data_IF_939940565484
#
_entry.id   IF_939940565484
#
_cell.length_a   1.000
_cell.length_b   1.000
_cell.length_c   1.000
_cell.angle_alpha   90.00
_cell.angle_beta   90.00
_cell.angle_gamma   90.00
#
_symmetry.space_group_name_H-M   'P 1'
#
loop_
_entity.id
_entity.type
_entity.pdbx_description
1 polymer ?
#
# COMPACT_ATOMS: atom_id res chain seq x y z
N UNK A 1 11.07 2.70 6.49
CA UNK A 1 11.86 4.04 5.99
C UNK A 1 10.66 5.10 5.34
N UNK A 2 10.50 6.35 5.45
CA UNK A 2 9.89 7.07 5.20
C UNK A 2 10.15 7.57 3.97
N UNK A 3 9.15 7.21 2.40
CA UNK A 3 9.49 7.94 1.30
C UNK A 3 8.11 8.23 0.86
N UNK A 4 7.58 9.11 1.54
CA UNK A 4 6.34 9.87 1.40
C UNK A 4 6.37 10.44 -0.28
N UNK A 5 7.26 10.46 -0.63
CA UNK A 5 7.24 11.90 -1.93
C UNK A 5 8.23 11.08 -3.10
N UNK A 6 8.33 9.75 -2.61
CA UNK A 6 9.01 8.70 -3.45
C UNK A 6 7.66 8.13 -4.45
N UNK A 7 8.34 7.18 -5.55
CA UNK A 7 7.29 6.19 -6.66
C UNK A 7 7.83 4.82 -6.16
N UNK A 8 6.99 4.35 -5.73
CA UNK A 8 6.86 2.96 -5.81
C UNK A 8 7.26 2.21 -6.90
N UNK A 9 7.98 1.23 -6.79
CA UNK A 9 9.18 0.50 -7.71
C UNK A 9 10.25 1.42 -8.43
N UNK A 10 10.14 2.96 -8.03
CA UNK A 10 10.83 4.34 -9.21
C UNK A 10 11.89 4.15 -8.33
N UNK A 11 13.33 4.46 -8.64
CA UNK A 11 14.23 4.95 -7.62
C UNK A 11 14.93 4.30 -6.56
N UNK A 12 14.59 4.47 -5.10
CA UNK A 12 14.53 3.71 -4.19
C UNK A 12 14.27 2.31 -4.06
N UNK A 13 15.21 1.64 -4.24
CA UNK A 13 14.54 0.12 -3.90
C UNK A 13 14.73 -0.53 -2.64
N UNK A 14 13.55 -0.72 -1.60
CA UNK A 14 13.90 -1.29 -0.61
C UNK A 14 14.74 -2.31 -0.20
N UNK A 15 15.14 -2.97 -1.43
CA UNK A 15 15.54 -4.77 -1.06
C UNK A 15 16.63 -4.24 -1.13
N UNK A 16 17.34 -3.01 -1.36
CA UNK A 16 18.87 -2.33 -1.58
C UNK A 16 19.43 -1.57 -0.50
N UNK A 17 18.24 -1.12 0.63
CA UNK A 17 17.76 -0.30 1.79
C UNK A 17 18.48 -1.35 3.07
N UNK A 18 18.44 -1.70 3.90
CA UNK A 18 18.70 -2.30 5.27
C UNK A 18 17.29 -1.58 5.93
N UNK A 19 16.24 -1.48 5.24
CA UNK A 19 14.82 -1.35 6.21
C UNK A 19 14.02 -2.20 5.78
N UNK A 20 13.51 -3.04 6.44
CA UNK A 20 12.26 -3.69 6.49
C UNK A 20 11.10 -2.91 5.70
N UNK A 21 10.48 -1.87 5.74
CA UNK A 21 9.20 -1.71 5.42
C UNK A 21 9.56 -0.27 4.08
N UNK A 22 9.19 0.27 3.64
CA UNK A 22 8.93 1.42 2.96
C UNK A 22 7.01 2.49 3.03
N UNK A 23 6.94 3.78 3.26
CA UNK A 23 6.33 4.34 3.39
C UNK A 23 5.91 4.76 2.26
N UNK A 24 4.89 5.18 1.61
CA UNK A 24 4.30 6.61 0.55
C UNK A 24 3.22 6.66 0.85
N UNK A 25 3.09 8.56 0.35
CA UNK A 25 1.90 8.83 -0.08
C UNK A 25 1.15 9.05 -1.54
N UNK A 26 0.68 8.17 -1.71
CA UNK A 26 -0.09 7.80 -3.16
C UNK A 26 -0.72 9.23 -4.13
N UNK A 27 -1.18 9.98 -3.05
CA UNK A 27 -1.73 11.31 -3.33
C UNK A 27 -0.30 12.49 -3.88
N UNK A 28 0.73 12.35 -3.28
CA UNK A 28 1.48 13.35 -3.56
C UNK A 28 2.53 13.32 -4.68
N UNK A 29 2.81 12.08 -4.71
CA UNK A 29 3.82 11.87 -5.81
C UNK A 29 3.54 11.19 -7.11
N UNK A 30 2.44 10.32 -7.25
CA UNK A 30 1.83 9.55 -8.00
C UNK A 30 0.38 10.18 -8.35
N UNK A 31 -0.08 11.23 -8.22
CA UNK A 31 -1.05 11.36 -8.25
C UNK A 31 -2.83 10.91 -7.99
N UNK A 32 -2.52 9.35 -7.52
CA UNK A 32 -3.50 8.68 -6.68
C UNK A 32 -4.40 9.39 -5.96
N UNK A 33 -5.68 9.16 -5.76
CA UNK A 33 -6.41 9.28 -4.61
C UNK A 33 -5.83 9.01 -3.43
N UNK A 34 -6.35 10.02 -2.10
CA UNK A 34 -5.65 10.13 -0.83
C UNK A 34 -5.96 9.20 -0.86
N UNK A 35 -4.44 8.19 0.09
CA UNK A 35 -4.11 6.76 0.31
C UNK A 35 -3.00 6.87 0.78
N UNK A 36 -2.11 6.25 1.66
CA UNK A 36 -0.80 5.70 1.99
C UNK A 36 -1.03 4.28 1.12
N UNK A 37 0.47 3.81 1.08
CA UNK A 37 1.01 2.82 0.35
C UNK A 37 1.91 2.35 1.45
N UNK A 38 2.10 1.06 1.93
CA UNK A 38 3.42 0.57 3.01
C UNK A 38 3.48 -1.18 1.91
N UNK A 39 4.73 -0.42 1.72
CA UNK A 39 5.37 -2.20 0.97
C UNK A 39 6.48 -2.71 2.27
N UNK A 40 6.35 -4.16 2.31
CA UNK A 40 7.96 -4.58 2.69
C UNK A 40 7.74 -5.86 3.67
N UNK A 41 8.30 -6.66 4.81
CA UNK A 41 8.48 -7.86 4.86
C UNK A 41 7.18 -7.97 5.59
N UNK A 42 6.69 -9.48 5.18
CA UNK A 42 5.54 -9.62 5.89
C UNK A 42 5.51 -9.87 7.61
N UNK A 43 6.51 -9.92 8.15
CA UNK A 43 6.90 -10.09 9.53
C UNK A 43 6.68 -9.12 10.53
N UNK A 44 7.30 -7.81 9.60
CA UNK A 44 6.53 -6.17 9.88
C UNK A 44 4.94 -5.95 9.50
N UNK A 45 4.88 -6.37 8.55
CA UNK A 45 3.39 -5.97 8.13
C UNK A 45 2.21 -6.69 9.12
N UNK A 46 2.02 -7.56 9.89
CA UNK A 46 1.73 -8.26 10.66
C UNK A 46 0.95 -7.37 12.10
N UNK A 47 2.17 -6.77 12.77
CA UNK A 47 2.06 -6.02 13.90
C UNK A 47 1.63 -4.77 13.43
N UNK A 48 2.12 -4.18 12.36
CA UNK A 48 1.41 -2.90 11.65
C UNK A 48 0.31 -3.06 11.25
N UNK A 49 -0.55 -3.70 10.53
CA UNK A 49 -2.03 -4.01 10.29
C UNK A 49 -2.99 -4.08 11.53
N UNK A 50 -2.41 -5.19 12.61
CA UNK A 50 -3.17 -5.11 14.01
C UNK A 50 -2.92 -3.57 14.65
N UNK A 51 -1.64 -2.73 14.69
CA UNK A 51 -1.82 -1.19 15.11
C UNK A 51 -3.07 -0.52 14.39
N UNK A 52 -3.03 -1.16 13.11
CA UNK A 52 -3.79 0.09 12.21
C UNK A 52 -5.39 -0.53 12.01
N UNK A 53 -5.65 -1.45 12.91
CA UNK A 53 -6.84 -2.07 13.44
C UNK A 53 -7.40 -2.80 11.81
N UNK A 54 -6.87 -3.08 11.03
CA UNK A 54 -7.36 -3.58 9.59
C UNK A 54 -6.48 -5.01 9.60
N UNK A 55 -6.54 -5.92 10.75
CA UNK A 55 -6.25 -7.09 11.10
C UNK A 55 -6.78 -7.35 12.35
N UNK A 56 -7.68 -8.78 12.53
CA UNK A 56 -7.68 -9.23 14.01
C UNK A 56 -6.62 -9.89 14.79
N UNK A 57 -6.83 -9.48 16.35
CA UNK A 57 -5.79 -10.28 17.44
C UNK A 57 -5.51 -11.42 17.13
N UNK A 58 -6.03 -12.43 16.47
CA UNK A 58 -6.10 -13.55 16.14
C UNK A 58 -4.48 -14.12 15.45
N UNK A 59 -3.47 -14.82 15.47
CA UNK A 59 -2.66 -15.20 14.63
C UNK A 59 -3.14 -16.18 13.60
N UNK A 60 -3.03 -15.77 12.64
CA UNK A 60 -3.24 -16.43 11.39
C UNK A 60 -4.38 -16.05 10.36
N UNK A 61 -5.48 -14.92 10.84
CA UNK A 61 -6.42 -14.51 9.62
C UNK A 61 -5.32 -13.41 9.59
N UNK A 62 -5.15 -13.37 8.33
CA UNK A 62 -4.80 -12.39 6.81
C UNK A 62 -5.92 -11.09 6.97
N UNK A 63 -6.71 -11.18 6.75
CA UNK A 63 -8.08 -9.92 6.49
C UNK A 63 -9.21 -10.19 7.05
N UNK A 64 -9.50 -8.44 8.01
CA UNK A 64 -10.94 -8.34 8.13
C UNK A 64 -11.51 -7.73 7.05
N UNK A 65 -12.31 -8.28 6.33
CA UNK A 65 -12.91 -7.92 5.28
C UNK A 65 -14.20 -7.32 5.35
N UNK A 66 -14.72 -7.73 7.25
CA UNK A 66 -16.12 -8.26 7.40
C UNK A 66 -17.01 -6.69 7.28
N UNK A 67 -16.59 -5.34 7.29
CA UNK A 67 -17.34 -4.19 7.08
C UNK A 67 -17.79 -3.38 6.14
N UNK A 68 -17.15 -3.66 4.87
CA UNK A 68 -17.31 -3.06 3.87
C UNK A 68 -17.64 -3.89 2.52
N UNK A 69 -18.34 -5.30 2.67
CA UNK A 69 -18.31 -6.15 1.89
C UNK A 69 -19.87 -5.55 1.36
N UNK A 70 -20.38 -5.06 1.97
CA UNK A 70 -21.97 -4.63 1.59
C UNK A 70 -22.70 -3.48 0.95
N UNK A 71 -21.53 -2.78 0.91
CA UNK A 71 -21.22 -0.77 0.70
C UNK A 71 -20.86 -0.92 -1.23
N UNK A 72 -21.76 -0.72 -1.89
CA UNK A 72 -21.71 -0.85 -3.15
C UNK A 72 -20.38 0.06 -3.90
N UNK A 73 -20.60 1.52 -3.14
CA UNK A 73 -19.59 2.43 -3.73
C UNK A 73 -19.37 2.90 -2.29
N UNK A 74 -18.03 2.64 -1.86
CA UNK A 74 -17.68 3.42 -0.36
C UNK A 74 -16.22 3.91 -0.65
N UNK A 75 -15.58 5.15 -0.29
CA UNK A 75 -14.89 5.66 -0.75
C UNK A 75 -13.60 4.87 -0.42
N UNK A 76 -12.94 4.30 0.47
CA UNK A 76 -12.33 2.76 0.50
C UNK A 76 -11.77 2.07 -1.10
N UNK A 77 -13.50 1.84 -1.15
CA UNK A 77 -12.67 0.99 -2.33
C UNK A 77 -12.41 1.55 -3.91
N UNK A 78 -13.04 3.10 -3.87
CA UNK A 78 -12.22 3.78 -4.77
C UNK A 78 -11.08 4.36 -5.05
N UNK A 79 -10.48 4.51 -3.42
CA UNK A 79 -9.45 5.07 -3.28
C UNK A 79 -8.31 3.33 -3.68
N UNK A 80 -9.20 2.74 -3.39
CA UNK A 80 -7.93 1.23 -3.26
C UNK A 80 -8.07 0.74 -4.99
N UNK A 81 -9.26 1.31 -5.88
CA UNK A 81 -9.47 0.89 -7.24
C UNK A 81 -8.03 2.20 -8.06
N UNK A 82 -8.38 3.75 -7.35
CA UNK A 82 -7.25 4.23 -7.85
C UNK A 82 -5.55 3.71 -7.31
N UNK A 83 -5.40 3.77 -6.32
CA UNK A 83 -4.04 3.16 -6.00
C UNK A 83 -3.59 1.81 -6.96
N UNK A 84 -4.45 0.88 -7.55
CA UNK A 84 -4.16 -0.19 -8.00
C UNK A 84 -3.91 0.53 -9.43
N UNK A 85 -5.10 1.18 -10.13
CA UNK A 85 -5.13 1.65 -11.71
C UNK A 85 -3.55 2.27 -11.77
N UNK A 86 -2.82 3.10 -10.77
CA UNK A 86 -2.15 3.91 -10.47
C UNK A 86 -0.57 2.83 -10.49
N UNK A 87 -0.63 2.00 -9.69
CA UNK A 87 0.69 0.80 -9.52
C UNK A 87 0.89 0.37 -10.84
N UNK A 88 -0.25 -0.09 -11.74
CA UNK A 88 -0.49 -0.50 -13.04
C UNK A 88 0.21 0.29 -13.84
N UNK A 89 0.07 1.65 -13.99
CA UNK A 89 0.58 2.41 -15.38
C UNK A 89 2.24 2.53 -14.61
N UNK A 90 2.47 2.93 -13.19
CA UNK A 90 3.85 2.58 -12.79
C UNK A 90 4.66 1.59 -13.38
N UNK A 91 4.10 0.03 -13.06
CA UNK A 91 4.64 -0.88 -13.23
C UNK A 91 4.85 -1.21 -15.08
N UNK A 92 3.83 -0.70 -16.00
CA UNK A 92 4.10 -0.86 -17.10
C UNK A 92 4.29 0.29 -18.26
N UNK A 93 4.75 1.24 -17.28
CA UNK A 93 5.58 2.36 -17.90
C UNK A 93 6.82 2.38 -18.14
N UNK A 94 7.18 1.94 -16.51
CA UNK A 94 8.77 2.52 -16.41
C UNK A 94 9.42 0.78 -16.67
N UNK A 95 8.88 -0.12 -17.60
CA UNK A 95 9.67 -1.59 -17.72
C UNK A 95 9.81 -1.26 -19.25
N UNK A 96 9.73 -0.29 -19.98
CA UNK A 96 9.94 0.09 -21.59
C UNK A 96 11.41 1.16 -21.40
N UNK A 97 11.71 1.35 -20.23
CA UNK A 97 13.58 2.02 -20.38
C UNK A 97 14.45 1.12 -20.54
#
# INVERSE_FOLDING_TARGET
>A
MDNAWGLPFIGTDLRKTNADVMLYSMDKAVGAPTAGLIIGKEEVMVPLRRALGVHGDRWGTGTSHGKAAYVTIDPGKEALVGVIAALKVLRDKTRKS
#
